data_IF_221929128608
#
_entry.id   IF_221929128608
#
_cell.length_a   1.000
_cell.length_b   1.000
_cell.length_c   1.000
_cell.angle_alpha   90.00
_cell.angle_beta   90.00
_cell.angle_gamma   90.00
#
_symmetry.space_group_name_H-M   'P 1'
#
loop_
_entity.id
_entity.type
_entity.pdbx_description
1 polymer ?
#
# COMPACT_ATOMS: atom_id res chain seq x y z
N UNK A 1 -7.67 -22.01 5.70
CA UNK A 1 -6.07 -22.52 4.82
C UNK A 1 -5.55 -21.16 4.18
N UNK A 2 -4.54 -20.06 4.96
CA UNK A 2 -4.67 -19.16 3.84
C UNK A 2 -3.43 -19.61 3.25
N UNK A 3 -3.14 -19.60 2.35
CA UNK A 3 -2.00 -19.94 1.39
C UNK A 3 -0.92 -18.41 1.86
N UNK A 4 0.30 -18.95 2.28
CA UNK A 4 1.27 -17.70 2.28
C UNK A 4 1.14 -17.41 0.86
N UNK A 5 0.80 -16.06 0.55
CA UNK A 5 0.99 -16.05 -1.43
C UNK A 5 2.23 -15.35 -1.36
N UNK A 6 2.95 -15.80 -2.27
CA UNK A 6 4.51 -15.99 -2.38
C UNK A 6 4.84 -14.41 -3.23
N UNK A 7 5.55 -13.37 -2.52
CA UNK A 7 5.79 -12.14 -2.72
C UNK A 7 7.41 -12.49 -3.04
N UNK A 8 7.02 -11.78 -4.42
CA UNK A 8 8.72 -11.40 -5.02
C UNK A 8 9.10 -10.03 -4.47
N UNK A 9 10.19 -10.08 -3.60
CA UNK A 9 11.01 -9.36 -3.54
C UNK A 9 11.45 -8.86 -4.49
N UNK A 10 11.78 -8.47 -5.45
CA UNK A 10 12.49 -7.94 -6.92
C UNK A 10 11.41 -6.68 -7.57
N UNK A 11 10.26 -7.36 -7.78
CA UNK A 11 9.19 -6.66 -8.01
C UNK A 11 9.09 -5.52 -7.64
N UNK A 12 8.67 -3.92 -7.87
CA UNK A 12 8.04 -2.91 -7.12
C UNK A 12 7.20 -3.27 -6.31
N UNK A 13 6.12 -3.88 -6.55
CA UNK A 13 4.97 -4.53 -5.35
C UNK A 13 5.53 -4.88 -4.55
N UNK A 14 6.39 -5.91 -4.56
CA UNK A 14 6.60 -7.10 -3.48
C UNK A 14 7.64 -6.26 -2.65
N UNK A 15 8.14 -5.29 -2.96
CA UNK A 15 9.21 -4.41 -2.25
C UNK A 15 8.32 -3.45 -1.23
N UNK A 16 7.34 -3.06 -1.82
CA UNK A 16 6.10 -2.62 -1.30
C UNK A 16 5.34 -3.25 -0.15
N UNK A 17 4.76 -4.31 -0.75
CA UNK A 17 4.01 -5.51 0.70
C UNK A 17 5.08 -5.60 1.49
N UNK A 18 6.20 -6.25 1.31
CA UNK A 18 6.85 -6.56 2.31
C UNK A 18 7.36 -5.36 3.60
N UNK A 19 7.77 -4.03 2.54
CA UNK A 19 7.71 -2.59 3.86
C UNK A 19 6.52 -2.46 4.62
N UNK A 20 5.41 -2.84 3.92
CA UNK A 20 3.81 -2.50 4.76
C UNK A 20 3.50 -3.69 5.46
N UNK A 21 4.47 -4.86 5.26
CA UNK A 21 3.96 -6.08 6.09
C UNK A 21 4.87 -5.68 7.72
N UNK A 22 6.19 -5.04 7.38
CA UNK A 22 6.52 -4.64 8.82
C UNK A 22 6.17 -3.61 9.50
N UNK A 23 5.17 -2.94 9.41
CA UNK A 23 4.64 -1.64 10.08
C UNK A 23 3.02 -2.01 10.71
N UNK A 24 3.14 -1.61 11.96
CA UNK A 24 2.10 -1.81 12.79
C UNK A 24 0.26 -1.78 11.92
N UNK A 25 -0.72 -2.00 12.36
CA UNK A 25 -2.03 -2.27 11.28
C UNK A 25 -2.36 -0.74 11.66
N UNK A 26 -2.30 -0.08 13.21
CA UNK A 26 -2.28 1.50 13.63
C UNK A 26 -1.72 2.21 12.11
N UNK A 27 -0.10 2.01 11.95
CA UNK A 27 0.34 2.91 10.89
C UNK A 27 -0.63 2.95 9.51
N UNK A 28 -0.49 1.51 9.14
CA UNK A 28 -1.33 1.40 8.03
C UNK A 28 -2.37 2.42 7.83
N UNK A 29 -3.58 2.47 8.73
CA UNK A 29 -5.04 3.16 8.68
C UNK A 29 -4.51 4.61 8.82
N UNK A 30 -3.09 4.87 9.89
CA UNK A 30 -3.15 6.26 9.22
C UNK A 30 -2.58 6.51 7.85
N UNK A 31 -1.99 5.84 7.53
CA UNK A 31 -1.03 6.22 6.37
C UNK A 31 -2.25 6.35 5.31
N UNK A 32 -3.05 5.68 5.16
CA UNK A 32 -4.46 5.36 4.53
C UNK A 32 -5.68 6.55 5.06
N UNK A 33 -5.14 7.18 5.80
CA UNK A 33 -6.21 8.27 6.76
C UNK A 33 -7.78 7.96 7.52
N UNK A 34 -7.20 7.00 7.28
CA UNK A 34 -8.52 6.01 7.79
C UNK A 34 -8.37 6.17 9.34
N UNK A 35 -9.57 6.42 10.15
CA UNK A 35 -9.46 6.46 11.78
C UNK A 35 -9.40 5.62 12.21
N UNK A 36 -8.04 5.12 13.22
CA UNK A 36 -8.21 4.30 13.77
C UNK A 36 -9.22 3.91 14.94
N UNK A 37 -9.76 4.92 15.84
CA UNK A 37 -10.52 4.61 16.18
C UNK A 37 -12.52 4.67 16.27
N UNK A 38 -12.50 5.08 14.90
CA UNK A 38 -13.59 5.58 13.80
C UNK A 38 -14.36 3.95 14.47
N UNK A 39 -15.21 4.11 14.89
CA UNK A 39 -16.17 3.11 15.17
C UNK A 39 -17.16 2.48 13.64
N UNK A 40 -17.34 3.49 12.88
CA UNK A 40 -17.54 3.32 12.01
C UNK A 40 -16.84 3.02 10.57
N UNK A 41 -15.89 2.84 10.95
CA UNK A 41 -14.67 2.50 9.90
C UNK A 41 -15.20 0.82 9.40
N UNK A 42 -15.11 0.89 7.84
CA UNK A 42 -15.27 -0.32 7.33
C UNK A 42 -14.06 -1.54 7.89
N UNK A 43 -14.08 -2.58 8.51
CA UNK A 43 -13.45 -3.37 8.88
C UNK A 43 -12.71 -4.06 7.47
N UNK A 44 -11.39 -3.65 7.76
CA UNK A 44 -10.40 -4.16 6.54
C UNK A 44 -9.18 -5.04 7.41
N UNK A 45 -9.03 -6.59 6.86
CA UNK A 45 -7.77 -7.61 7.18
C UNK A 45 -6.92 -6.46 6.81
N UNK A 46 -5.99 -7.23 7.61
CA UNK A 46 -4.46 -6.21 7.41
C UNK A 46 -3.15 -6.64 6.02
N UNK A 47 -3.85 -7.50 5.35
CA UNK A 47 -3.29 -7.92 4.13
C UNK A 47 -4.24 -6.93 3.12
N UNK A 48 -5.96 -6.42 3.38
CA UNK A 48 -6.13 -5.56 2.44
C UNK A 48 -5.60 -4.63 2.50
N UNK A 49 -5.73 -4.10 4.00
CA UNK A 49 -4.95 -2.47 4.22
C UNK A 49 -3.40 -2.55 4.16
N UNK A 50 -2.88 -3.69 3.46
CA UNK A 50 -1.10 -3.36 2.22
C UNK A 50 -1.33 -3.75 1.11
N UNK A 51 -2.66 -4.03 0.56
CA UNK A 51 -2.75 -4.11 -0.60
C UNK A 51 -3.36 -2.67 -1.69
N UNK A 52 -4.36 -1.94 -0.65
CA UNK A 52 -4.65 -0.46 -0.43
C UNK A 52 -3.45 0.56 -0.41
N UNK A 53 -2.59 0.07 0.00
CA UNK A 53 -1.44 0.92 0.61
C UNK A 53 -0.23 0.73 -0.82
N UNK A 54 -0.05 -0.73 -1.55
CA UNK A 54 0.62 -0.52 -2.52
C UNK A 54 0.12 -0.40 -3.62
N UNK A 55 -1.49 -0.09 -3.89
CA UNK A 55 -1.62 0.31 -4.87
C UNK A 55 -1.92 1.53 -5.01
N UNK A 56 -1.83 2.52 -4.07
CA UNK A 56 -1.56 3.77 -3.63
C UNK A 56 -0.35 4.17 -3.83
N UNK A 57 0.88 3.16 -3.83
CA UNK A 57 2.23 3.75 -4.03
C UNK A 57 2.32 3.81 -5.39
N UNK A 58 1.95 2.84 -6.05
CA UNK A 58 1.82 2.09 -7.72
C UNK A 58 1.26 3.32 -8.23
N UNK A 59 0.00 3.93 -8.14
CA UNK A 59 -0.30 4.96 -8.76
C UNK A 59 0.56 6.56 -8.57
N UNK A 60 1.16 6.63 -7.26
CA UNK A 60 1.78 7.44 -6.86
C UNK A 60 3.29 7.91 -8.18
N UNK A 61 3.69 6.46 -8.28
CA UNK A 61 4.94 6.30 -9.20
C UNK A 61 4.59 6.61 -10.30
N UNK A 62 3.07 6.08 -10.99
CA UNK A 62 2.97 6.44 -11.87
C UNK A 62 2.99 7.74 -12.88
N UNK A 63 1.97 8.29 -11.36
CA UNK A 63 1.85 9.90 -11.66
C UNK A 63 2.86 10.83 -11.51
N UNK A 64 4.04 10.48 -10.91
CA UNK A 64 5.52 11.34 -11.09
C UNK A 64 6.02 10.79 -12.18
N UNK A 65 6.30 9.63 -12.49
CA UNK A 65 6.58 9.25 -13.92
C UNK A 65 5.89 10.11 -15.18
N UNK A 66 4.69 10.19 -15.48
CA UNK A 66 4.24 11.08 -16.29
C UNK A 66 4.25 12.65 -16.50
N UNK A 67 4.39 13.12 -15.02
CA UNK A 67 5.26 14.28 -14.75
C UNK A 67 6.00 14.41 -14.96
N UNK A 68 7.22 14.13 -15.07
CA UNK A 68 8.44 13.80 -15.53
C UNK A 68 8.45 13.64 -17.38
N UNK A 69 7.78 13.33 -17.33
CA UNK A 69 7.87 13.02 -19.23
C UNK A 69 7.43 14.54 -19.70
N UNK A 70 6.55 15.10 -18.88
CA UNK A 70 5.28 16.67 -19.50
C UNK A 70 6.96 17.37 -19.09
N UNK A 71 7.44 17.23 -18.33
CA UNK A 71 8.58 18.48 -17.68
C UNK A 71 9.52 18.04 -18.93
N UNK A 72 9.66 17.02 -19.72
CA UNK A 72 10.98 16.93 -20.57
C UNK A 72 11.03 17.49 -22.21
N UNK A 73 9.26 18.27 -22.63
CA UNK A 73 8.75 18.54 -23.22
C UNK A 73 9.01 19.68 -23.30
#
# INVERSE_FOLDING_TARGET
MTTKQHIDPRTPIGKATLRYRGLPTRHLLSMLGMGVEDPERPFYSRDELIDLLVDRDLNNQLRRAFAKLDATH
#
